data_IF_469940408603
#
_entry.id   IF_469940408603
#
_cell.length_a   1.000
_cell.length_b   1.000
_cell.length_c   1.000
_cell.angle_alpha   90.00
_cell.angle_beta   90.00
_cell.angle_gamma   90.00
#
_symmetry.space_group_name_H-M   'P 1'
#
loop_
_entity.id
_entity.type
_entity.pdbx_description
1 polymer ?
#
# COMPACT_ATOMS: atom_id res chain seq x y z
N UNK A 1 24.97 18.04 -32.33
CA UNK A 1 24.39 18.93 -31.59
C UNK A 1 22.95 18.74 -31.78
N UNK A 2 22.25 17.59 -31.83
CA UNK A 2 20.87 17.20 -32.53
C UNK A 2 20.51 16.52 -31.42
N UNK A 3 21.33 15.34 -30.63
CA UNK A 3 21.03 14.36 -29.83
C UNK A 3 20.59 15.04 -28.14
N UNK A 4 21.33 15.58 -27.46
CA UNK A 4 21.01 16.46 -26.52
C UNK A 4 19.45 17.21 -26.18
N UNK A 5 19.57 17.57 -27.65
CA UNK A 5 17.37 18.48 -27.14
C UNK A 5 16.17 17.39 -27.07
N UNK A 6 16.60 15.61 -27.28
CA UNK A 6 15.38 14.90 -27.74
C UNK A 6 15.23 14.63 -26.34
N UNK A 7 16.85 14.03 -25.46
CA UNK A 7 16.10 13.36 -23.68
C UNK A 7 15.81 14.79 -22.78
N UNK A 8 15.71 15.80 -23.43
CA UNK A 8 14.95 17.02 -21.85
C UNK A 8 13.70 17.06 -22.36
N UNK A 9 13.20 16.61 -23.62
CA UNK A 9 11.99 16.77 -23.95
C UNK A 9 10.92 15.38 -23.44
N UNK A 10 11.53 14.20 -23.79
CA UNK A 10 11.13 13.19 -23.17
C UNK A 10 10.64 12.82 -21.26
N UNK A 11 12.02 13.80 -21.11
CA UNK A 11 11.89 13.81 -19.33
C UNK A 11 10.83 15.33 -18.86
N UNK A 12 10.38 15.81 -19.73
CA UNK A 12 9.27 17.07 -19.24
C UNK A 12 7.68 16.45 -19.86
N UNK A 13 7.89 15.73 -20.65
CA UNK A 13 6.63 14.87 -20.84
C UNK A 13 5.86 14.08 -20.28
N UNK A 14 6.68 13.39 -19.45
CA UNK A 14 6.28 12.01 -18.68
C UNK A 14 5.67 12.80 -17.59
N UNK A 15 6.47 14.42 -16.73
CA UNK A 15 5.90 14.76 -15.59
C UNK A 15 4.42 15.56 -15.95
N UNK A 16 4.68 16.04 -16.65
CA UNK A 16 2.99 17.21 -17.57
C UNK A 16 2.27 16.32 -17.71
N UNK A 17 2.20 14.31 -17.73
CA UNK A 17 1.10 13.69 -17.88
C UNK A 17 0.64 13.37 -16.46
N UNK A 18 1.45 13.11 -15.47
CA UNK A 18 1.18 13.03 -13.88
C UNK A 18 0.30 13.96 -13.44
N UNK A 19 0.79 15.09 -14.28
CA UNK A 19 0.17 16.64 -13.74
C UNK A 19 -1.59 16.96 -13.88
N UNK A 20 -1.85 16.23 -14.76
CA UNK A 20 -3.13 16.78 -15.87
C UNK A 20 -4.12 15.43 -15.14
N UNK A 21 -3.89 14.89 -14.22
CA UNK A 21 -5.36 14.10 -13.90
C UNK A 21 -5.72 14.25 -12.51
N UNK A 22 -5.33 15.16 -11.52
CA UNK A 22 -5.40 15.06 -10.34
C UNK A 22 -6.30 16.87 -10.08
N UNK A 23 -7.51 15.88 -10.38
CA UNK A 23 -8.67 16.61 -9.67
C UNK A 23 -9.12 16.07 -8.05
N UNK A 24 -8.20 16.60 -7.33
CA UNK A 24 -8.37 16.45 -5.81
C UNK A 24 -9.77 16.72 -5.02
N UNK A 25 -10.66 16.13 -5.69
CA UNK A 25 -12.06 15.58 -4.60
C UNK A 25 -11.17 15.70 -3.52
N UNK A 26 -12.39 16.21 -2.18
CA UNK A 26 -12.41 16.13 -1.05
C UNK A 26 -11.94 14.60 -0.83
N UNK A 27 -10.65 14.55 0.65
CA UNK A 27 -10.00 13.05 0.74
C UNK A 27 -11.50 13.08 1.26
N UNK A 28 -12.24 11.97 0.81
CA UNK A 28 -12.81 11.42 2.05
C UNK A 28 -12.16 10.56 2.80
N UNK A 29 -12.54 10.02 4.15
CA UNK A 29 -11.79 9.44 4.87
C UNK A 29 -12.20 8.18 4.46
N UNK A 30 -10.77 6.92 4.60
CA UNK A 30 -10.75 5.25 4.00
C UNK A 30 -12.16 5.11 5.07
N UNK A 31 -13.26 4.04 3.91
CA UNK A 31 -14.10 3.08 4.60
C UNK A 31 -13.67 2.37 5.70
N UNK A 32 -14.17 2.33 6.94
CA UNK A 32 -13.55 2.01 8.62
C UNK A 32 -12.12 2.13 8.53
N UNK A 33 -11.31 3.24 8.59
CA UNK A 33 -9.72 3.71 8.85
C UNK A 33 -9.27 2.82 7.91
N UNK A 34 -9.47 1.99 6.87
CA UNK A 34 -8.60 1.38 6.24
C UNK A 34 -7.96 2.05 4.84
N UNK A 35 -6.59 1.58 4.85
CA UNK A 35 -6.35 2.23 3.38
C UNK A 35 -5.74 0.51 2.46
N UNK A 36 -5.63 0.57 1.33
CA UNK A 36 -5.35 -0.39 0.50
C UNK A 36 -3.83 -0.82 0.67
N UNK A 37 -2.93 0.34 0.92
CA UNK A 37 -1.64 0.38 1.09
C UNK A 37 -1.29 0.18 2.56
N UNK A 38 -0.25 -1.09 2.12
CA UNK A 38 0.36 -1.73 3.65
C UNK A 38 1.37 -1.11 4.08
N UNK A 39 1.68 0.11 4.91
CA UNK A 39 2.77 0.42 5.33
C UNK A 39 4.17 -0.44 5.51
N UNK A 40 5.64 -0.11 4.91
CA UNK A 40 6.44 -0.96 5.36
C UNK A 40 6.75 -2.29 4.77
N UNK A 41 5.77 -2.46 3.35
CA UNK A 41 6.22 -3.33 2.87
C UNK A 41 7.50 -3.10 1.65
N UNK A 42 8.10 -1.68 1.84
CA UNK A 42 8.94 -1.23 0.31
C UNK A 42 10.23 -0.64 1.45
N UNK A 43 10.87 -1.55 2.30
CA UNK A 43 11.88 -0.56 3.22
C UNK A 43 13.00 -0.57 2.79
N UNK A 44 13.88 -1.32 1.93
CA UNK A 44 15.08 -1.90 1.29
C UNK A 44 14.83 -2.20 -0.32
N UNK A 45 15.74 -1.99 -0.59
CA UNK A 45 16.44 -2.61 -2.04
C UNK A 45 15.06 -2.60 -3.58
N UNK A 46 13.94 -1.66 -2.45
CA UNK A 46 12.61 -1.59 -3.58
C UNK A 46 12.41 -1.12 -4.68
N UNK A 47 13.74 -0.44 -5.22
CA UNK A 47 13.62 -0.10 -6.92
C UNK A 47 14.96 -0.96 -7.79
N UNK A 48 15.85 -2.01 -6.70
CA UNK A 48 16.58 -2.66 -7.21
C UNK A 48 16.18 -3.71 -8.17
N UNK A 49 16.90 -4.09 -9.83
CA UNK A 49 16.55 -5.22 -10.20
C UNK A 49 16.28 -6.42 -9.42
N UNK A 50 15.53 -7.46 -9.97
CA UNK A 50 15.55 -8.80 -9.66
C UNK A 50 15.94 -9.78 -9.67
N UNK A 51 16.34 -10.72 -9.73
CA UNK A 51 16.84 -12.32 -10.84
C UNK A 51 15.67 -13.32 -11.70
N UNK A 52 16.10 -13.00 -13.18
CA UNK A 52 15.38 -13.30 -13.71
C UNK A 52 14.86 -14.74 -13.48
N UNK A 53 13.41 -14.43 -14.05
CA UNK A 53 12.64 -16.07 -13.60
C UNK A 53 11.39 -16.13 -12.66
N UNK A 54 10.80 -17.20 -12.39
CA UNK A 54 9.85 -17.57 -10.79
C UNK A 54 10.62 -17.11 -9.59
N UNK A 55 9.88 -16.32 -8.94
CA UNK A 55 10.42 -16.55 -7.51
C UNK A 55 8.77 -16.49 -7.15
N UNK A 56 8.40 -16.87 -5.46
CA UNK A 56 7.65 -16.85 -4.54
C UNK A 56 7.81 -16.11 -3.80
N UNK A 57 6.57 -14.78 -3.20
CA UNK A 57 6.53 -14.53 -1.68
C UNK A 57 6.30 -14.92 -0.49
N UNK A 58 6.25 -14.90 0.31
CA UNK A 58 5.32 -14.97 1.46
C UNK A 58 5.83 -14.01 3.03
N UNK A 59 4.85 -12.90 2.80
CA UNK A 59 5.00 -11.82 3.52
C UNK A 59 4.22 -11.96 4.93
N UNK A 60 4.47 -11.82 6.05
CA UNK A 60 3.93 -11.97 7.49
C UNK A 60 3.66 -10.96 7.43
N UNK A 61 2.35 -9.87 7.72
CA UNK A 61 2.29 -8.84 8.41
C UNK A 61 1.63 -8.51 9.61
N UNK A 62 2.14 -7.62 10.51
CA UNK A 62 1.26 -7.55 11.82
C UNK A 62 0.89 -5.86 11.73
N UNK A 63 -0.02 -6.33 12.41
CA UNK A 63 -0.62 -4.15 12.23
C UNK A 63 -1.36 -3.92 13.59
N UNK A 64 -1.61 -3.29 14.58
CA UNK A 64 -1.77 -2.90 15.67
C UNK A 64 -2.09 -1.35 15.16
N UNK A 65 -3.86 -0.81 15.25
CA UNK A 65 -4.00 0.78 14.88
C UNK A 65 -5.25 0.71 15.28
N UNK A 66 -5.11 2.20 15.78
CA UNK A 66 -6.51 2.40 16.47
C UNK A 66 -6.99 4.18 15.82
N UNK A 67 -8.00 3.98 15.45
CA UNK A 67 -8.72 5.96 14.77
C UNK A 67 -8.15 6.82 15.95
N UNK A 68 -8.15 7.75 15.86
CA UNK A 68 -7.91 9.19 16.60
C UNK A 68 -9.38 9.01 17.72
N UNK A 69 -9.24 9.45 18.61
CA UNK A 69 -10.48 9.62 19.45
C UNK A 69 -11.31 10.85 19.12
N UNK A 70 -12.71 9.98 19.13
CA UNK A 70 -14.12 10.96 18.56
C UNK A 70 -14.17 10.90 16.71
N UNK A 71 -13.16 9.83 16.21
CA UNK A 71 -13.35 9.43 15.02
C UNK A 71 -14.78 8.91 14.35
N UNK A 72 -15.64 8.84 13.62
CA UNK A 72 -16.93 8.53 13.20
C UNK A 72 -16.67 7.61 12.56
N UNK A 73 -17.52 6.85 11.89
CA UNK A 73 -17.43 5.60 11.03
C UNK A 73 -18.66 5.28 10.40
N UNK A 74 -19.41 5.71 9.91
CA UNK A 74 -21.03 5.21 9.19
C UNK A 74 -20.85 3.89 8.80
N UNK A 75 -21.82 2.99 9.26
CA UNK A 75 -21.77 1.33 9.16
C UNK A 75 -22.93 0.91 8.91
N UNK A 76 -23.52 0.43 8.03
CA UNK A 76 -24.47 -0.55 7.60
C UNK A 76 -25.78 0.30 8.62
N UNK A 77 -26.11 2.00 8.58
CA UNK A 77 -27.18 2.48 9.53
C UNK A 77 -26.78 2.64 10.39
N UNK A 78 -25.27 2.31 11.06
CA UNK A 78 -24.48 2.29 12.24
C UNK A 78 -23.52 3.65 11.98
N UNK A 79 -23.64 3.89 13.47
CA UNK A 79 -22.32 4.78 13.63
C UNK A 79 -21.47 4.44 14.67
N UNK A 80 -20.46 4.16 14.48
CA UNK A 80 -18.94 3.42 15.13
C UNK A 80 -18.08 4.47 15.87
N UNK A 81 -17.18 4.53 16.87
CA UNK A 81 -16.23 5.39 17.37
C UNK A 81 -15.49 4.59 17.77
N UNK A 82 -14.00 5.03 18.32
CA UNK A 82 -13.22 4.29 18.98
C UNK A 82 -12.51 2.77 17.98
N UNK A 83 -12.96 2.70 16.99
CA UNK A 83 -12.31 1.89 16.28
C UNK A 83 -10.84 1.37 16.49
N UNK A 84 -10.15 0.11 17.42
CA UNK A 84 -8.78 -0.16 16.76
C UNK A 84 -9.47 -1.67 16.28
N UNK A 85 -8.42 -1.98 15.81
CA UNK A 85 -7.98 -3.34 14.70
C UNK A 85 -6.34 -3.41 14.83
N UNK A 86 -6.34 -5.17 14.62
CA UNK A 86 -5.60 -6.01 15.08
C UNK A 86 -5.48 -6.72 14.11
N UNK A 87 -3.97 -7.12 13.03
CA UNK A 87 -4.47 -8.07 11.82
C UNK A 87 -3.21 -8.74 12.23
N UNK A 88 -3.02 -9.92 11.84
CA UNK A 88 -2.26 -11.28 11.04
C UNK A 88 -2.60 -11.45 9.73
N UNK A 89 -1.75 -11.38 9.09
CA UNK A 89 -1.45 -11.22 7.84
C UNK A 89 -0.89 -12.06 6.90
N UNK A 90 -0.99 -13.02 5.93
CA UNK A 90 -0.33 -13.22 5.14
C UNK A 90 -0.06 -13.22 3.82
N UNK A 91 1.00 -12.52 3.14
CA UNK A 91 0.81 -11.97 1.39
C UNK A 91 1.59 -13.09 0.55
N UNK A 92 1.24 -13.46 -0.11
CA UNK A 92 1.92 -14.78 -0.90
C UNK A 92 1.41 -14.81 -1.97
N UNK A 93 2.59 -15.43 -3.07
CA UNK A 93 2.36 -15.57 -4.57
C UNK A 93 3.38 -15.93 -5.03
N UNK A 94 3.16 -15.64 -6.60
CA UNK A 94 4.06 -15.60 -7.48
C UNK A 94 4.04 -14.62 -7.81
N UNK A 95 6.00 -14.26 -8.56
CA UNK A 95 6.35 -13.48 -9.31
C UNK A 95 7.62 -13.60 -10.24
N UNK A 96 6.97 -13.38 -11.39
CA UNK A 96 8.08 -13.60 -12.68
C UNK A 96 8.33 -12.71 -12.99
N UNK A 97 9.98 -12.39 -13.22
CA UNK A 97 10.83 -11.14 -13.64
C UNK A 97 11.50 -11.50 -14.83
N UNK A 98 11.09 -10.54 -15.84
CA UNK A 98 11.59 -10.69 -17.43
C UNK A 98 13.53 -10.88 -17.57
N UNK A 99 13.70 -11.01 -17.81
CA UNK A 99 15.41 -11.41 -18.68
C UNK A 99 15.50 -10.17 -19.59
N UNK A 100 14.56 -10.78 -20.64
CA UNK A 100 14.47 -9.19 -21.88
C UNK A 100 14.44 -7.88 -20.71
N UNK A 101 15.06 -7.00 -21.35
CA UNK A 101 14.64 -5.68 -20.63
C UNK A 101 13.58 -5.13 -21.77
N UNK A 102 12.34 -3.75 -21.28
CA UNK A 102 11.55 -3.43 -22.47
C UNK A 102 11.80 -2.06 -21.39
N UNK A 103 11.68 -1.43 -23.26
CA UNK A 103 12.19 0.09 -22.66
C UNK A 103 13.38 0.43 -21.89
N UNK A 104 14.74 -0.52 -22.03
CA UNK A 104 15.93 -0.16 -20.73
C UNK A 104 15.42 -0.64 -19.35
N UNK A 105 14.45 -1.05 -18.98
CA UNK A 105 13.66 -1.50 -17.78
C UNK A 105 13.75 -3.29 -18.13
N UNK A 106 14.14 -3.89 -16.69
CA UNK A 106 13.49 -4.96 -16.18
C UNK A 106 12.01 -4.58 -16.16
N UNK A 107 11.06 -5.78 -16.25
CA UNK A 107 9.85 -5.54 -15.87
C UNK A 107 9.23 -6.80 -15.41
N UNK A 108 8.49 -6.64 -14.29
CA UNK A 108 8.10 -7.34 -13.90
C UNK A 108 6.43 -7.26 -12.83
N UNK A 109 6.03 -9.39 -12.79
CA UNK A 109 4.74 -9.03 -12.69
C UNK A 109 4.53 -9.86 -11.68
N UNK A 110 3.14 -9.96 -10.76
CA UNK A 110 3.49 -10.45 -9.14
C UNK A 110 2.23 -10.37 -9.02
N UNK A 111 1.30 -11.39 -8.61
CA UNK A 111 -0.19 -11.75 -8.10
C UNK A 111 0.34 -12.05 -6.44
N UNK A 112 -0.53 -11.20 -5.76
CA UNK A 112 -0.47 -12.06 -4.32
C UNK A 112 -2.04 -12.00 -3.76
N UNK A 113 -2.15 -13.58 -3.16
CA UNK A 113 -3.30 -13.53 -2.35
C UNK A 113 -3.01 -12.90 -0.95
N UNK A 114 -4.12 -12.35 0.15
CA UNK A 114 -3.89 -12.49 1.47
C UNK A 114 -4.87 -13.46 2.11
N UNK A 115 -4.12 -14.03 2.70
CA UNK A 115 -5.17 -14.84 4.03
C UNK A 115 -4.58 -14.25 5.28
N UNK A 116 -5.16 -14.61 6.60
CA UNK A 116 -5.49 -14.30 7.91
C UNK A 116 -6.28 -14.04 9.04
N UNK A 117 -6.09 -13.72 10.01
CA UNK A 117 -6.76 -13.10 11.35
C UNK A 117 -6.80 -11.61 11.13
N UNK A 118 -7.96 -10.91 11.46
CA UNK A 118 -8.12 -9.70 11.49
C UNK A 118 -9.42 -9.40 12.85
N UNK A 119 -8.55 -8.70 13.81
CA UNK A 119 -9.62 -8.49 15.19
C UNK A 119 -10.34 -7.38 15.31
N UNK A 120 -10.81 -6.64 15.37
CA UNK A 120 -11.78 -5.24 15.42
C UNK A 120 -12.35 -5.25 16.23
N UNK A 121 -12.38 -3.92 17.38
CA UNK A 121 -13.62 -3.53 17.98
C UNK A 121 -14.08 -1.92 18.08
N UNK A 122 -15.07 -2.02 18.32
CA UNK A 122 -15.81 -0.29 18.45
C UNK A 122 -16.15 0.40 19.61
N UNK A 123 -16.13 0.86 20.12
CA UNK A 123 -16.80 2.08 21.04
C UNK A 123 -17.79 2.95 20.74
N UNK A 124 -19.02 2.64 21.50
CA UNK A 124 -19.86 3.45 21.24
C UNK A 124 -19.76 4.38 22.41
N UNK A 125 -19.64 5.11 22.34
CA UNK A 125 -19.68 6.26 23.32
C UNK A 125 -20.75 7.38 23.20
N UNK A 126 -21.49 7.60 24.06
CA UNK A 126 -23.15 8.28 24.17
C UNK A 126 -22.96 8.81 25.29
N UNK A 127 -22.82 10.12 25.31
CA UNK A 127 -23.20 11.52 26.24
C UNK A 127 -24.28 12.17 26.16
N UNK A 128 -25.02 11.57 27.18
CA UNK A 128 -26.01 12.53 27.00
C UNK A 128 -26.17 14.05 27.31
N UNK A 129 -27.76 14.71 27.30
CA UNK A 129 -27.60 15.84 27.68
C UNK A 129 -27.11 16.89 29.36
N UNK A 130 -27.32 15.81 29.75
CA UNK A 130 -26.56 15.58 31.30
C UNK A 130 -25.57 15.05 31.53
N UNK A 131 -24.41 14.83 30.80
CA UNK A 131 -22.87 14.66 31.14
C UNK A 131 -23.20 12.67 31.37
N UNK A 132 -24.15 11.85 31.29
CA UNK A 132 -23.79 10.57 31.78
C UNK A 132 -23.73 10.18 30.23
N UNK A 133 -22.45 8.86 30.05
CA UNK A 133 -22.20 8.30 28.99
C UNK A 133 -22.21 7.09 29.17
N UNK A 134 -23.13 6.80 28.19
CA UNK A 134 -23.06 4.89 27.91
C UNK A 134 -22.45 4.54 26.75
N UNK A 135 -21.53 3.22 27.60
CA UNK A 135 -20.56 3.12 26.81
C UNK A 135 -20.65 1.52 26.33
N UNK A 136 -20.83 1.37 25.26
CA UNK A 136 -20.70 0.04 24.93
C UNK A 136 -19.52 -0.55 23.99
N UNK A 137 -19.07 -1.65 23.63
CA UNK A 137 -18.18 -2.26 23.25
C UNK A 137 -18.54 -3.49 22.46
N UNK A 138 -17.98 -3.21 21.48
CA UNK A 138 -18.32 -4.95 20.56
C UNK A 138 -16.75 -4.96 19.91
N UNK A 139 -16.83 -6.35 20.05
CA UNK A 139 -15.43 -6.76 19.13
C UNK A 139 -15.92 -7.56 18.47
N UNK A 140 -15.14 -8.13 17.38
CA UNK A 140 -15.18 -8.68 16.06
C UNK A 140 -13.74 -9.22 15.56
N UNK A 141 -14.22 -10.71 15.40
CA UNK A 141 -12.98 -11.61 15.03
C UNK A 141 -13.44 -12.18 13.34
N UNK A 142 -12.26 -12.02 12.42
CA UNK A 142 -12.52 -12.90 11.69
C UNK A 142 -11.19 -13.52 10.91
N UNK A 143 -11.18 -14.91 10.28
CA UNK A 143 -9.97 -15.27 9.59
C UNK A 143 -10.81 -16.14 8.07
N UNK A 144 -9.77 -16.18 7.28
CA UNK A 144 -9.90 -16.47 6.16
C UNK A 144 -8.84 -15.93 4.96
N UNK A 145 -9.88 -15.90 3.69
CA UNK A 145 -8.85 -15.14 2.52
C UNK A 145 -9.30 -13.43 2.41
N UNK A 146 -8.26 -12.60 2.21
CA UNK A 146 -8.77 -11.67 1.33
C UNK A 146 -8.67 -11.12 0.16
N UNK A 147 -8.75 -9.67 -0.89
CA UNK A 147 -8.40 -9.88 -1.89
C UNK A 147 -7.10 -10.30 -2.02
N UNK A 148 -7.27 -10.46 -3.61
CA UNK A 148 -5.82 -10.62 -4.92
C UNK A 148 -5.73 -9.33 -5.55
N UNK A 149 -4.22 -9.11 -5.01
CA UNK A 149 -3.19 -7.65 -5.75
C UNK A 149 -2.07 -8.40 -6.63
N UNK A 150 -2.51 -7.99 -7.48
CA UNK A 150 -1.74 -7.84 -9.33
C UNK A 150 -0.93 -6.70 -8.69
N UNK A 151 -0.05 -7.31 -9.29
CA UNK A 151 1.20 -5.96 -9.27
C UNK A 151 2.00 -5.84 -10.79
N UNK A 152 2.74 -4.88 -11.23
CA UNK A 152 3.08 -4.82 -12.44
C UNK A 152 4.71 -3.68 -11.66
N UNK A 153 5.83 -3.98 -12.53
CA UNK A 153 6.54 -2.82 -12.21
C UNK A 153 7.88 -2.95 -13.17
N UNK A 154 8.38 -1.33 -13.77
CA UNK A 154 9.54 -1.52 -14.61
C UNK A 154 10.91 -1.24 -13.54
N UNK A 155 11.82 -1.46 -13.82
CA UNK A 155 13.13 -1.17 -12.98
C UNK A 155 14.04 -0.61 -13.75
N UNK A 156 14.81 0.25 -14.04
CA UNK A 156 15.80 0.94 -14.65
C UNK A 156 17.44 0.65 -13.29
N UNK A 157 18.33 0.27 -13.59
CA UNK A 157 19.69 0.14 -12.95
C UNK A 157 20.94 0.83 -13.79
N UNK A 158 21.45 1.80 -13.18
CA UNK A 158 21.70 2.62 -13.58
C UNK A 158 23.39 3.31 -12.96
N UNK A 159 24.05 1.33 -12.71
CA UNK A 159 25.00 1.37 -11.65
C UNK A 159 24.82 1.05 -10.19
N UNK A 160 24.93 1.84 -9.73
CA UNK A 160 24.39 2.39 -7.78
C UNK A 160 23.05 2.88 -7.52
N UNK A 161 22.70 3.14 -9.02
CA UNK A 161 21.52 4.28 -8.87
C UNK A 161 20.26 3.40 -9.45
N UNK A 162 19.05 2.76 -8.97
CA UNK A 162 18.05 2.36 -9.65
C UNK A 162 16.69 3.17 -9.59
N UNK A 163 15.81 3.34 -10.65
CA UNK A 163 14.61 3.52 -10.37
C UNK A 163 13.64 2.80 -10.51
N UNK A 164 12.54 3.07 -10.25
CA UNK A 164 11.02 1.93 -10.44
C UNK A 164 10.09 3.06 -10.87
N UNK A 165 9.42 1.79 -12.13
CA UNK A 165 7.55 2.52 -11.53
C UNK A 165 7.23 1.76 -11.52
N UNK A 166 5.68 1.47 -10.90
CA UNK A 166 4.64 0.50 -10.52
C UNK A 166 3.54 0.85 -10.98
N UNK A 167 2.90 -0.45 -11.17
CA UNK A 167 1.26 -0.45 -10.62
C UNK A 167 1.10 -1.53 -10.05
N UNK A 168 -0.25 -1.24 -8.98
CA UNK A 168 -0.82 -2.33 -8.70
C UNK A 168 -2.49 -2.45 -8.31
N UNK A 169 -2.70 -3.20 -8.31
CA UNK A 169 -4.48 -3.22 -8.11
C UNK A 169 -5.09 -3.95 -6.94
N UNK A 170 -6.03 -3.80 -6.76
CA UNK A 170 -7.15 -4.61 -6.02
C UNK A 170 -7.95 -5.15 -6.47
N UNK A 171 -8.21 -6.60 -6.50
CA UNK A 171 -9.22 -7.55 -7.27
C UNK A 171 -10.34 -7.65 -5.83
N UNK A 172 -11.63 -7.37 -5.67
CA UNK A 172 -12.10 -7.26 -4.44
C UNK A 172 -12.95 -8.65 -4.25
N UNK A 173 -12.02 -9.88 -3.84
CA UNK A 173 -12.80 -11.44 -3.91
C UNK A 173 -12.77 -11.63 -2.62
N UNK A 174 -11.82 -10.82 -1.44
CA UNK A 174 -11.79 -11.56 -0.22
C UNK A 174 -13.68 -11.36 0.24
N UNK A 175 -13.08 -11.82 1.96
CA UNK A 175 -14.15 -11.63 2.91
C UNK A 175 -14.51 -10.22 3.27
N UNK A 176 -15.80 -9.70 2.40
CA UNK A 176 -15.96 -8.04 3.04
C UNK A 176 -17.45 -8.43 3.31
N UNK A 177 -18.05 -7.93 4.00
CA UNK A 177 -19.42 -7.61 4.45
C UNK A 177 -19.55 -6.04 5.11
N UNK A 178 -20.20 -5.09 4.67
CA UNK A 178 -20.42 -4.43 5.16
C UNK A 178 -21.26 -3.42 6.89
N UNK A 179 -21.54 -4.96 6.85
CA UNK A 179 -22.12 -4.84 8.29
C UNK A 179 -21.05 -4.95 9.77
N UNK A 180 -19.82 -6.05 8.89
CA UNK A 180 -18.79 -6.50 10.00
C UNK A 180 -17.69 -5.45 10.16
N UNK A 181 -17.10 -5.37 11.36
CA UNK A 181 -16.07 -4.63 11.73
C UNK A 181 -14.43 -5.06 11.44
N UNK A 182 -14.68 -6.23 11.73
CA UNK A 182 -13.45 -7.16 10.79
C UNK A 182 -13.70 -7.50 9.82
N UNK A 183 -12.78 -6.90 8.59
CA UNK A 183 -12.90 -7.62 7.33
C UNK A 183 -11.58 -8.08 6.77
N UNK A 184 -11.12 -8.83 6.08
CA UNK A 184 -10.10 -9.01 5.23
C UNK A 184 -9.74 -8.60 3.79
N UNK A 185 -11.29 -8.22 2.86
CA UNK A 185 -11.84 -7.99 1.78
C UNK A 185 -11.52 -6.50 1.94
N UNK A 186 -11.49 -5.37 1.24
CA UNK A 186 -11.67 -3.87 1.45
C UNK A 186 -13.61 -3.23 0.54
N UNK A 187 -13.70 -4.31 0.06
CA UNK A 187 -14.84 -4.69 -0.68
C UNK A 187 -15.21 -3.78 -2.12
N UNK A 188 -14.09 -3.28 -2.48
CA UNK A 188 -13.88 -2.51 -3.76
C UNK A 188 -12.80 -2.84 -4.73
N UNK A 189 -12.77 -2.39 -5.88
CA UNK A 189 -11.33 -2.75 -6.66
C UNK A 189 -9.99 -1.38 -6.10
N UNK A 190 -8.99 -1.78 -6.78
CA UNK A 190 -8.32 -0.36 -6.39
C UNK A 190 -7.74 -0.20 -7.64
N UNK A 191 -6.91 1.12 -8.03
CA UNK A 191 -5.94 1.08 -8.49
C UNK A 191 -4.95 2.27 -7.85
N UNK A 192 -3.57 1.65 -7.59
CA UNK A 192 -2.40 1.95 -6.68
C UNK A 192 -1.16 2.26 -8.11
N UNK A 193 -0.67 3.69 -8.40
CA UNK A 193 0.11 3.72 -8.81
C UNK A 193 1.51 4.65 -8.43
N UNK A 194 2.81 4.17 -8.69
CA UNK A 194 3.85 4.96 -8.03
C UNK A 194 5.05 4.75 -8.47
N UNK A 195 6.12 5.51 -7.57
CA UNK A 195 7.70 5.64 -8.62
C UNK A 195 8.39 4.90 -7.25
N UNK A 196 9.46 4.62 -7.46
CA UNK A 196 10.69 4.80 -6.40
C UNK A 196 12.35 4.25 -6.90
N UNK A 197 12.97 4.62 -5.65
CA UNK A 197 14.23 5.07 -6.69
C UNK A 197 15.32 3.76 -5.15
N UNK A 198 16.44 3.46 -5.39
CA UNK A 198 17.15 2.86 -4.86
C UNK A 198 18.79 3.33 -4.91
N UNK A 199 19.52 3.87 -4.70
CA UNK A 199 20.83 4.24 -4.22
C UNK A 199 21.40 3.03 -3.35
N UNK A 200 22.10 1.33 -4.23
CA UNK A 200 22.74 0.85 -3.39
C UNK A 200 24.30 0.55 -3.63
N UNK A 201 25.14 0.91 -3.21
CA UNK A 201 26.70 1.00 -3.22
C UNK A 201 27.40 -0.82 -2.80
N UNK A 202 27.44 -1.76 -3.65
CA UNK A 202 27.95 -2.89 -2.91
C UNK A 202 29.12 -3.01 -2.88
N UNK A 203 29.95 -2.05 -2.84
CA UNK A 203 31.52 -1.97 -2.32
C UNK A 203 31.79 -1.16 -0.80
N UNK A 204 30.72 -0.11 -0.70
CA UNK A 204 30.44 0.27 0.86
C UNK A 204 29.24 -0.21 1.30
N UNK A 205 28.59 -1.51 1.14
CA UNK A 205 27.53 -1.82 1.75
C UNK A 205 26.47 -0.40 2.17
N UNK A 206 26.30 0.47 1.81
CA UNK A 206 25.36 1.71 2.16
C UNK A 206 24.15 1.36 1.11
N UNK A 207 23.16 1.56 1.07
CA UNK A 207 21.64 1.70 0.53
C UNK A 207 20.82 2.76 1.16
N UNK A 208 20.32 3.65 0.26
CA UNK A 208 18.72 4.06 0.49
C UNK A 208 17.77 3.82 -0.21
N UNK A 209 16.70 3.66 -0.05
CA UNK A 209 15.41 2.85 -0.99
C UNK A 209 14.24 4.21 -0.24
N UNK A 210 13.34 5.05 -1.79
CA UNK A 210 12.22 5.30 -0.99
C UNK A 210 11.17 4.70 -2.22
N UNK A 211 9.86 5.04 -2.18
CA UNK A 211 8.84 4.52 -2.76
C UNK A 211 7.88 5.27 -2.19
N UNK A 212 7.18 6.05 -3.52
CA UNK A 212 5.56 6.91 -3.30
C UNK A 212 4.64 6.67 -4.15
N UNK A 213 3.61 6.59 -3.51
CA UNK A 213 2.33 6.32 -4.32
C UNK A 213 1.14 7.06 -4.04
N UNK A 214 0.04 6.86 -5.16
CA UNK A 214 -1.16 7.22 -5.19
C UNK A 214 -1.93 6.24 -5.01
N UNK A 215 -3.17 6.07 -4.53
CA UNK A 215 -4.15 5.11 -4.40
C UNK A 215 -5.17 5.81 -4.84
N UNK A 216 -5.99 5.24 -6.09
CA UNK A 216 -7.06 5.54 -6.49
C UNK A 216 -8.06 4.32 -5.95
N UNK A 217 -8.92 4.74 -5.42
CA UNK A 217 -10.54 3.84 -4.82
C UNK A 217 -11.91 3.95 -5.76
N UNK A 218 -11.91 2.70 -6.15
CA UNK A 218 -13.28 2.46 -6.84
C UNK A 218 -14.63 2.42 -5.77
N UNK A 219 -15.86 3.27 -6.15
CA UNK A 219 -16.78 3.00 -5.23
C UNK A 219 -17.08 1.62 -4.55
N UNK A 220 -17.31 1.40 -3.91
CA UNK A 220 -17.97 0.20 -3.00
C UNK A 220 -19.61 0.63 -2.92
N UNK A 221 -19.74 -0.52 -3.78
CA UNK A 221 -21.43 -0.97 -4.30
C UNK A 221 -21.97 -1.33 -3.03
N UNK A 222 -21.51 -1.94 -2.06
CA UNK A 222 -22.15 -2.64 -1.05
C UNK A 222 -22.13 -1.53 0.23
N UNK A 223 -21.19 -0.76 0.11
CA UNK A 223 -21.88 0.95 1.10
C UNK A 223 -22.28 1.47 0.61
N UNK A 224 -22.32 1.68 -0.74
CA UNK A 224 -22.28 2.76 -1.52
C UNK A 224 -21.15 4.20 -1.03
N UNK A 225 -20.65 3.78 -0.74
CA UNK A 225 -19.27 5.12 -0.42
C UNK A 225 -17.86 4.79 -1.10
N UNK A 226 -16.92 6.08 -1.46
CA UNK A 226 -16.13 5.77 -2.31
C UNK A 226 -14.95 6.88 -1.39
N UNK A 227 -13.75 5.97 -1.29
CA UNK A 227 -12.68 6.36 -0.52
C UNK A 227 -12.45 7.35 -1.00
N UNK A 228 -11.73 8.79 -0.57
CA UNK A 228 -10.70 9.36 -0.98
C UNK A 228 -9.30 8.60 -1.85
N UNK A 229 -8.85 9.92 -2.15
CA UNK A 229 -7.02 9.24 -2.81
C UNK A 229 -6.40 9.41 -2.18
N UNK A 230 -5.89 8.11 -1.68
CA UNK A 230 -4.55 7.99 -0.62
C UNK A 230 -3.17 8.25 -0.89
N UNK A 231 -2.35 9.12 -1.02
CA UNK A 231 -0.93 9.09 -0.78
C UNK A 231 0.06 8.10 0.35
N UNK A 232 0.97 7.77 -0.17
CA UNK A 232 1.80 6.83 0.85
C UNK A 232 3.48 7.30 0.41
N UNK A 233 4.25 6.93 0.90
CA UNK A 233 5.54 7.30 1.42
C UNK A 233 6.27 6.38 2.21
N UNK A 234 6.40 4.68 1.80
CA UNK A 234 7.63 3.80 2.29
C UNK A 234 9.35 4.51 1.95
N UNK A 235 10.15 4.86 2.90
CA UNK A 235 11.66 5.00 2.73
C UNK A 235 12.27 4.44 3.75
N UNK A 236 13.57 4.20 3.50
CA UNK A 236 14.57 3.19 4.09
C UNK A 236 16.00 3.72 3.83
N UNK A 237 17.12 3.10 4.80
CA UNK A 237 18.64 2.85 4.71
C UNK A 237 18.90 1.69 5.50
N UNK A 238 19.90 1.40 4.54
CA UNK A 238 20.51 -0.36 5.21
C UNK A 238 21.90 0.17 4.87
N UNK A 239 22.45 -0.69 6.10
CA UNK A 239 23.94 -0.77 5.87
C UNK A 239 24.41 -2.21 5.78
N UNK A 240 24.86 -2.84 4.65
CA UNK A 240 25.06 -4.36 4.49
C UNK A 240 27.02 -4.67 4.86
N UNK A 241 26.81 -5.94 5.71
CA UNK A 241 28.03 -5.83 6.72
C UNK A 241 28.23 -7.14 5.79
N UNK A 242 27.39 -8.20 4.88
CA UNK A 242 27.93 -8.85 3.73
C UNK A 242 26.56 -8.99 2.98
N UNK A 243 26.92 -9.80 1.88
CA UNK A 243 26.00 -10.37 0.91
C UNK A 243 24.57 -11.04 1.68
N UNK A 244 24.63 -11.29 2.99
CA UNK A 244 23.24 -11.79 3.30
C UNK A 244 23.24 -11.33 4.75
N UNK A 245 23.85 -10.29 5.25
CA UNK A 245 23.56 -9.42 6.84
C UNK A 245 23.62 -7.89 6.17
N UNK A 246 22.50 -7.11 6.86
CA UNK A 246 22.15 -5.87 6.79
C UNK A 246 21.63 -5.57 7.74
N UNK A 247 21.81 -4.43 8.55
CA UNK A 247 21.20 -3.57 9.69
C UNK A 247 20.33 -2.00 8.86
N UNK A 248 18.95 -2.31 8.87
CA UNK A 248 18.20 -1.71 8.32
C UNK A 248 17.25 -0.87 9.05
N UNK A 249 16.79 0.15 8.60
CA UNK A 249 15.64 1.49 9.37
C UNK A 249 15.16 2.12 8.19
N UNK A 250 13.77 1.75 8.35
CA UNK A 250 12.63 2.25 7.15
C UNK A 250 11.54 2.57 8.06
N UNK A 251 10.82 4.05 7.94
CA UNK A 251 9.57 4.41 7.96
C UNK A 251 8.36 4.76 6.89
N UNK A 252 7.00 4.89 7.26
CA UNK A 252 6.23 5.16 5.99
C UNK A 252 5.39 6.39 6.63
N UNK A 253 4.70 6.70 5.98
CA UNK A 253 3.93 7.76 5.87
C UNK A 253 2.94 7.72 4.70
N UNK A 254 1.44 7.87 5.57
CA UNK A 254 0.50 7.29 4.48
C UNK A 254 -0.68 8.16 4.98
N UNK A 255 -1.33 9.18 4.42
CA UNK A 255 -2.32 9.53 4.35
C UNK A 255 -3.83 8.69 4.12
N UNK A 256 -4.46 9.11 5.64
CA UNK A 256 -6.03 8.16 6.14
C UNK A 256 -6.81 8.98 6.27
#
# INVERSE_FOLDING_TARGET
MKTAKREKILSLTCLSALALLVNLESASAGEGGISFWLPGTFGSLAAAPGTPGWAWATIYYHTDVAAAPGTQFPRGGRLDVGISGRADLALFGPTYVFATPVLGAQASVTVLGVAGRNEASAALSLTGPLGNTIALSRTQEFTGFGDIVPQVALKWNMGTSNLMVYGQGDVPVGAYDPNRIANLGIGHGVIDVGGGYTYFNPQTGNEFSWLAGLTYNFKNTASQYQNGMDFHLDWGTSHFFTKHSSLAWSATTSSR
#
